data_IF_830270947367
#
_entry.id   IF_830270947367
#
_cell.length_a   1.000
_cell.length_b   1.000
_cell.length_c   1.000
_cell.angle_alpha   90.00
_cell.angle_beta   90.00
_cell.angle_gamma   90.00
#
_symmetry.space_group_name_H-M   'P 1'
#
loop_
_entity.id
_entity.type
_entity.pdbx_description
1 polymer ?
#
# COMPACT_ATOMS: atom_id res chain seq x y z
N UNK A 1 -28.80 -27.53 4.73
CA UNK A 1 -27.06 -28.21 4.91
C UNK A 1 -26.32 -28.12 5.62
N UNK A 2 -26.03 -29.18 6.44
CA UNK A 2 -24.84 -28.32 7.54
C UNK A 2 -23.43 -28.34 6.75
N UNK A 3 -23.28 -27.26 7.27
CA UNK A 3 -21.63 -26.81 7.15
C UNK A 3 -20.83 -27.68 7.48
N UNK A 4 -19.66 -27.83 6.52
CA UNK A 4 -18.46 -29.34 6.58
C UNK A 4 -16.81 -28.80 6.40
N UNK A 5 -16.54 -29.10 7.30
CA UNK A 5 -15.06 -28.62 7.30
C UNK A 5 -14.09 -29.77 7.07
N UNK A 6 -12.97 -29.58 6.74
CA UNK A 6 -11.89 -30.72 6.31
C UNK A 6 -10.86 -30.82 7.30
N UNK A 7 -10.73 -31.53 8.23
CA UNK A 7 -9.71 -31.54 9.75
C UNK A 7 -8.76 -32.87 9.26
N UNK A 8 -7.74 -32.65 9.25
CA UNK A 8 -6.78 -34.37 8.61
C UNK A 8 -7.19 -35.35 7.64
N UNK A 9 -7.87 -34.02 6.72
CA UNK A 9 -8.71 -35.07 5.41
C UNK A 9 -9.93 -36.06 5.81
N UNK A 10 -10.34 -35.49 7.21
CA UNK A 10 -12.05 -36.38 7.65
C UNK A 10 -12.73 -35.16 7.55
N UNK A 11 -13.46 -35.18 6.51
CA UNK A 11 -14.44 -34.27 7.16
C UNK A 11 -15.63 -34.52 8.15
N UNK A 12 -15.72 -33.35 8.46
CA UNK A 12 -16.42 -33.23 9.77
C UNK A 12 -17.57 -32.12 9.82
N UNK A 13 -18.61 -32.32 10.34
CA UNK A 13 -19.73 -32.01 10.38
C UNK A 13 -19.32 -30.40 11.23
N UNK A 14 -20.25 -29.13 11.02
CA UNK A 14 -20.07 -27.72 11.91
C UNK A 14 -21.34 -28.20 12.59
N UNK A 15 -20.66 -27.82 14.08
CA UNK A 15 -21.66 -28.23 15.12
C UNK A 15 -21.32 -26.56 15.73
N UNK A 16 -22.90 -26.22 16.71
CA UNK A 16 -22.53 -25.12 17.37
C UNK A 16 -23.47 -25.33 18.49
N UNK A 17 -23.12 -25.35 19.58
CA UNK A 17 -24.11 -24.81 20.89
C UNK A 17 -24.33 -23.90 22.06
N UNK A 18 -24.95 -23.04 21.76
CA UNK A 18 -25.05 -22.14 22.50
C UNK A 18 -24.28 -20.54 21.83
N UNK A 19 -23.69 -21.17 20.33
CA UNK A 19 -23.03 -20.18 19.45
C UNK A 19 -21.53 -20.43 19.68
N UNK A 20 -20.86 -21.68 20.37
CA UNK A 20 -20.07 -21.93 20.88
C UNK A 20 -19.91 -22.99 19.80
N UNK A 21 -18.84 -23.13 19.00
CA UNK A 21 -17.72 -24.43 18.23
C UNK A 21 -18.06 -25.88 19.19
N UNK A 22 -18.73 -26.75 19.33
CA UNK A 22 -18.52 -28.08 19.75
C UNK A 22 -18.26 -29.06 19.15
N UNK A 23 -17.85 -30.18 19.55
CA UNK A 23 -17.08 -31.66 19.22
C UNK A 23 -17.87 -32.61 19.83
N UNK A 24 -18.10 -33.68 19.49
CA UNK A 24 -18.56 -35.04 19.90
C UNK A 24 -16.84 -35.78 20.18
N UNK A 25 -17.38 -36.95 20.74
CA UNK A 25 -16.15 -37.94 20.99
C UNK A 25 -15.96 -38.14 19.92
N UNK A 26 -16.84 -38.81 18.93
CA UNK A 26 -16.96 -39.64 17.59
C UNK A 26 -16.40 -38.91 16.64
N UNK A 27 -16.42 -37.52 16.49
CA UNK A 27 -15.59 -36.32 16.05
C UNK A 27 -14.18 -36.13 16.27
N UNK A 28 -14.16 -36.17 17.41
CA UNK A 28 -12.82 -36.75 17.91
C UNK A 28 -11.84 -37.72 17.63
N UNK A 29 -12.46 -38.86 17.57
CA UNK A 29 -11.82 -40.27 17.49
C UNK A 29 -11.35 -40.47 15.73
N UNK A 30 -12.39 -40.09 15.26
CA UNK A 30 -12.61 -39.98 13.37
C UNK A 30 -11.19 -38.79 12.74
N UNK A 31 -11.25 -37.53 13.60
CA UNK A 31 -10.33 -36.51 12.79
C UNK A 31 -8.49 -36.96 13.86
N UNK A 32 -8.76 -37.61 14.80
CA UNK A 32 -7.56 -37.94 15.30
C UNK A 32 -7.24 -39.58 14.79
N UNK A 33 -8.09 -40.38 14.10
CA UNK A 33 -7.52 -41.47 13.82
C UNK A 33 -7.56 -42.76 14.58
N UNK A 34 -8.33 -42.42 15.74
CA UNK A 34 -7.99 -43.09 16.58
C UNK A 34 -9.28 -44.22 16.81
N UNK A 35 -9.70 -45.34 17.65
CA UNK A 35 -10.41 -46.35 17.79
C UNK A 35 -11.61 -45.58 18.22
N UNK A 36 -12.92 -45.53 17.71
CA UNK A 36 -14.09 -45.55 18.33
C UNK A 36 -14.24 -45.54 20.21
N UNK A 37 -15.03 -44.77 20.76
CA UNK A 37 -14.57 -44.06 21.94
C UNK A 37 -13.84 -44.20 23.02
N UNK A 38 -12.18 -43.89 22.12
CA UNK A 38 -11.28 -43.23 22.39
C UNK A 38 -11.43 -42.36 23.62
N UNK A 39 -11.90 -41.27 22.91
CA UNK A 39 -12.00 -40.12 23.31
C UNK A 39 -13.04 -40.05 24.85
N UNK A 40 -14.04 -41.05 24.48
CA UNK A 40 -15.23 -41.15 25.45
C UNK A 40 -14.78 -41.87 26.79
N UNK A 41 -13.47 -42.69 26.64
CA UNK A 41 -13.13 -43.69 28.00
C UNK A 41 -12.15 -42.07 28.49
N UNK A 42 -11.29 -41.55 27.78
CA UNK A 42 -10.32 -40.69 28.26
C UNK A 42 -11.18 -39.77 29.35
N UNK A 43 -12.39 -39.04 28.70
CA UNK A 43 -13.34 -37.97 28.86
C UNK A 43 -14.07 -38.86 30.59
N UNK A 44 -14.22 -39.78 30.69
CA UNK A 44 -14.61 -40.63 31.38
C UNK A 44 -13.46 -40.72 32.54
N UNK A 45 -12.61 -41.62 32.76
CA UNK A 45 -11.45 -41.34 33.49
C UNK A 45 -11.06 -39.91 34.17
N UNK A 46 -11.34 -38.47 33.59
CA UNK A 46 -10.52 -37.30 33.67
C UNK A 46 -12.17 -36.26 33.86
N UNK A 47 -12.88 -37.33 33.89
CA UNK A 47 -14.52 -36.16 34.28
C UNK A 47 -13.97 -35.44 35.35
N UNK A 48 -13.44 -35.28 36.72
CA UNK A 48 -13.67 -35.08 37.78
C UNK A 48 -12.23 -33.81 37.95
N UNK A 49 -11.84 -33.63 37.00
CA UNK A 49 -10.80 -32.47 35.97
C UNK A 49 -11.98 -31.22 35.12
N UNK A 50 -12.64 -32.02 34.69
CA UNK A 50 -13.07 -31.25 33.81
C UNK A 50 -14.70 -30.23 34.02
N UNK A 51 -15.21 -29.33 34.07
CA UNK A 51 -15.85 -28.51 34.15
C UNK A 51 -17.39 -28.75 33.31
N UNK A 52 -18.49 -28.73 34.11
CA UNK A 52 -19.79 -28.42 33.05
C UNK A 52 -20.02 -27.00 32.85
N UNK A 53 -20.66 -26.76 31.42
CA UNK A 53 -20.75 -25.10 30.78
C UNK A 53 -19.29 -24.49 30.55
N UNK A 54 -17.97 -25.21 30.70
CA UNK A 54 -17.10 -24.68 30.60
C UNK A 54 -16.25 -25.36 29.56
N UNK A 55 -16.42 -26.48 29.79
CA UNK A 55 -15.40 -27.61 29.29
C UNK A 55 -16.14 -28.54 28.50
N UNK A 56 -17.28 -28.94 28.69
CA UNK A 56 -18.53 -29.63 28.43
C UNK A 56 -19.81 -29.25 28.27
N UNK A 57 -20.84 -29.89 27.92
CA UNK A 57 -22.58 -29.67 28.13
C UNK A 57 -23.09 -31.17 27.88
N UNK A 58 -23.55 -31.95 28.80
CA UNK A 58 -24.64 -32.74 28.70
C UNK A 58 -26.12 -32.41 28.76
N UNK A 59 -26.05 -32.64 27.30
CA UNK A 59 -27.33 -32.46 26.93
C UNK A 59 -28.50 -33.84 26.88
N UNK A 60 -29.49 -33.24 26.99
CA UNK A 60 -30.80 -33.79 27.52
C UNK A 60 -31.03 -34.58 25.65
N UNK A 61 -31.82 -35.74 25.66
CA UNK A 61 -32.57 -35.68 24.51
C UNK A 61 -33.48 -34.96 23.96
N UNK A 62 -33.90 -33.97 25.10
CA UNK A 62 -35.14 -33.13 24.63
C UNK A 62 -34.13 -31.73 24.21
N UNK A 63 -33.06 -31.60 24.72
CA UNK A 63 -32.32 -30.17 24.09
C UNK A 63 -31.34 -30.25 22.59
N UNK A 64 -31.06 -31.76 22.45
CA UNK A 64 -30.61 -32.43 21.49
C UNK A 64 -31.73 -32.20 20.12
N UNK A 65 -32.65 -32.54 20.47
CA UNK A 65 -34.04 -31.89 19.54
C UNK A 65 -34.53 -30.77 19.42
N UNK A 66 -34.51 -29.89 20.44
CA UNK A 66 -34.48 -28.58 20.21
C UNK A 66 -33.34 -27.38 19.79
N UNK A 67 -32.13 -27.92 19.56
CA UNK A 67 -30.61 -27.20 18.92
C UNK A 67 -30.63 -27.91 17.56
N UNK A 68 -31.69 -29.04 17.19
CA UNK A 68 -31.20 -29.75 15.71
C UNK A 68 -29.63 -30.49 15.80
N UNK A 69 -29.54 -31.02 17.07
CA UNK A 69 -28.30 -32.24 17.14
C UNK A 69 -28.45 -33.18 16.93
N UNK A 70 -29.47 -33.71 16.21
CA UNK A 70 -30.20 -35.00 16.46
C UNK A 70 -28.87 -36.02 15.14
N UNK A 71 -28.43 -34.87 14.36
CA UNK A 71 -27.70 -35.82 13.65
C UNK A 71 -26.20 -36.15 13.98
N UNK A 72 -25.74 -35.37 14.89
CA UNK A 72 -24.27 -35.92 15.39
C UNK A 72 -24.32 -37.01 16.56
N UNK A 73 -25.30 -37.11 16.93
CA UNK A 73 -25.66 -37.96 18.01
C UNK A 73 -26.22 -39.71 17.08
N UNK A 74 -26.41 -40.71 18.10
CA UNK A 74 -27.49 -41.82 17.67
C UNK A 74 -29.08 -41.95 17.87
N UNK A 75 -29.34 -42.13 17.00
CA UNK A 75 -31.34 -42.31 17.20
C UNK A 75 -31.24 -42.92 18.53
N UNK A 76 -32.22 -41.93 19.57
CA UNK A 76 -32.63 -42.19 20.58
C UNK A 76 -31.53 -42.33 21.59
N UNK A 77 -30.21 -41.19 21.69
CA UNK A 77 -29.74 -40.99 22.61
C UNK A 77 -30.51 -40.07 23.88
N UNK A 78 -30.37 -41.03 24.62
CA UNK A 78 -30.80 -40.71 25.97
C UNK A 78 -30.29 -38.98 26.68
N UNK A 79 -28.65 -38.96 26.39
CA UNK A 79 -27.97 -38.00 27.15
C UNK A 79 -27.06 -38.09 25.80
N UNK A 80 -26.37 -36.76 25.47
CA UNK A 80 -25.33 -36.57 24.85
C UNK A 80 -24.30 -35.87 25.33
N UNK A 81 -22.72 -35.91 25.36
CA UNK A 81 -22.08 -34.58 25.11
C UNK A 81 -21.45 -34.03 23.96
N UNK A 82 -21.02 -33.05 24.57
CA UNK A 82 -20.50 -31.98 23.40
C UNK A 82 -19.56 -31.27 24.20
N UNK A 83 -18.43 -31.26 23.36
CA UNK A 83 -17.09 -30.68 24.06
C UNK A 83 -16.79 -29.27 23.65
N UNK A 84 -16.12 -27.80 24.47
CA UNK A 84 -16.06 -26.69 23.73
C UNK A 84 -14.26 -27.21 23.72
N UNK A 85 -13.99 -26.01 22.88
CA UNK A 85 -12.43 -25.76 22.66
C UNK A 85 -11.57 -26.35 24.01
N UNK A 86 -11.85 -25.53 25.50
CA UNK A 86 -11.15 -26.26 26.38
C UNK A 86 -11.42 -27.83 26.42
N UNK A 87 -12.44 -28.32 26.86
CA UNK A 87 -12.68 -29.79 27.04
C UNK A 87 -12.10 -30.49 26.23
N UNK A 88 -12.17 -29.98 24.77
CA UNK A 88 -11.27 -31.07 23.97
C UNK A 88 -9.95 -31.02 24.00
N UNK A 89 -8.82 -29.63 24.25
CA UNK A 89 -7.73 -29.36 24.89
C UNK A 89 -7.35 -30.25 26.10
N UNK A 90 -8.51 -30.25 27.07
CA UNK A 90 -8.19 -31.07 28.21
C UNK A 90 -8.18 -33.03 27.98
N UNK A 91 -8.98 -32.73 27.38
CA UNK A 91 -9.12 -34.92 26.68
C UNK A 91 -7.87 -34.73 25.69
N UNK A 92 -7.57 -34.57 25.23
CA UNK A 92 -6.39 -34.94 24.02
C UNK A 92 -5.17 -34.73 24.92
N UNK A 93 -4.67 -33.87 26.17
CA UNK A 93 -3.54 -34.00 26.55
C UNK A 93 -2.97 -34.91 26.52
N UNK A 94 -3.43 -36.27 26.55
CA UNK A 94 -2.42 -38.15 26.96
C UNK A 94 -2.36 -38.56 24.62
N UNK A 95 -2.87 -37.49 23.98
CA UNK A 95 -2.49 -37.74 22.77
C UNK A 95 -0.82 -37.22 22.38
N UNK A 96 0.05 -38.08 22.32
CA UNK A 96 1.35 -37.36 22.71
C UNK A 96 1.93 -37.36 20.59
N UNK A 97 1.06 -38.08 20.09
CA UNK A 97 2.21 -38.75 18.68
C UNK A 97 1.30 -37.90 17.79
N UNK A 98 2.72 -37.58 16.81
CA UNK A 98 2.86 -36.57 15.73
C UNK A 98 1.83 -36.00 14.98
N UNK A 99 0.38 -37.09 14.54
CA UNK A 99 -0.38 -36.88 14.45
C UNK A 99 -1.66 -36.02 15.35
N UNK A 100 -1.48 -36.34 16.48
CA UNK A 100 -2.21 -35.68 17.37
C UNK A 100 -1.85 -34.54 17.40
N UNK A 101 -0.88 -33.86 17.84
CA UNK A 101 -0.44 -32.13 17.69
C UNK A 101 -0.84 -31.78 16.22
N UNK A 102 -0.27 -32.30 14.81
CA UNK A 102 -0.92 -31.88 13.25
C UNK A 102 -2.51 -31.40 14.36
N UNK A 103 -3.39 -32.48 13.97
CA UNK A 103 -4.82 -32.26 14.60
C UNK A 103 -5.41 -31.08 14.98
N UNK A 104 -4.51 -30.96 16.19
CA UNK A 104 -5.07 -30.12 17.46
C UNK A 104 -4.95 -28.60 16.63
N UNK A 105 -3.60 -28.50 16.11
CA UNK A 105 -2.85 -27.04 15.55
C UNK A 105 -4.13 -26.97 14.59
N UNK A 106 -5.03 -27.96 13.67
CA UNK A 106 -5.76 -27.68 12.33
C UNK A 106 -7.55 -27.59 13.08
N UNK A 107 -7.43 -28.23 14.26
CA UNK A 107 -8.85 -28.20 14.72
C UNK A 107 -8.85 -26.67 15.65
N UNK A 108 -7.99 -26.47 16.78
CA UNK A 108 -8.18 -25.14 17.12
C UNK A 108 -8.29 -23.98 16.05
N UNK A 109 -7.33 -23.86 15.17
CA UNK A 109 -6.93 -22.73 14.26
C UNK A 109 -8.33 -22.44 13.30
N UNK A 110 -8.89 -23.95 12.43
CA UNK A 110 -9.62 -24.05 11.10
C UNK A 110 -11.14 -24.27 11.95
N UNK A 111 -11.06 -24.74 13.18
CA UNK A 111 -12.61 -24.97 13.54
C UNK A 111 -12.88 -24.06 14.90
N UNK A 112 -12.28 -24.61 16.08
CA UNK A 112 -12.91 -23.66 17.11
C UNK A 112 -12.61 -22.21 16.69
N UNK A 113 -11.68 -21.77 16.49
CA UNK A 113 -11.45 -20.23 16.36
C UNK A 113 -12.41 -19.67 15.17
N UNK A 114 -13.58 -19.43 15.59
CA UNK A 114 -14.68 -18.89 14.00
C UNK A 114 -13.77 -17.53 13.96
N UNK A 115 -13.68 -18.02 11.83
CA UNK A 115 -12.80 -16.82 11.23
C UNK A 115 -13.61 -15.62 12.01
N UNK A 116 -13.03 -15.13 12.36
CA UNK A 116 -13.86 -13.51 12.72
C UNK A 116 -14.00 -12.84 11.30
N UNK A 117 -14.63 -13.17 10.69
CA UNK A 117 -15.17 -12.75 9.15
C UNK A 117 -16.10 -11.74 9.34
N UNK A 118 -16.98 -11.32 10.68
CA UNK A 118 -17.37 -9.96 10.94
C UNK A 118 -17.18 -9.49 12.15
N UNK A 119 -15.98 -8.54 11.95
CA UNK A 119 -15.93 -7.05 12.92
C UNK A 119 -17.03 -6.58 12.96
N UNK A 120 -17.80 -6.30 14.29
CA UNK A 120 -19.37 -6.31 14.35
C UNK A 120 -18.83 -5.10 13.67
N UNK A 121 -20.54 -4.38 13.05
CA UNK A 121 -20.42 -3.48 12.54
C UNK A 121 -20.21 -2.09 13.06
N UNK A 122 -20.46 -1.97 14.28
CA UNK A 122 -19.57 -0.71 15.64
C UNK A 122 -18.50 -1.42 15.60
N UNK A 123 -17.60 -2.25 15.56
CA UNK A 123 -16.01 -2.05 15.69
C UNK A 123 -15.93 -1.90 13.89
N UNK A 124 -16.09 -2.40 12.78
CA UNK A 124 -15.77 -1.84 11.86
C UNK A 124 -16.26 -0.05 11.69
N UNK A 125 -17.16 0.46 11.96
CA UNK A 125 -17.32 1.66 11.93
C UNK A 125 -16.48 2.54 12.93
N UNK A 126 -15.89 2.04 13.79
CA UNK A 126 -15.09 2.93 14.88
C UNK A 126 -13.31 2.43 13.72
N UNK A 127 -12.84 1.50 13.70
CA UNK A 127 -11.72 0.97 12.92
C UNK A 127 -12.07 2.00 11.28
N UNK A 128 -12.93 2.35 10.75
CA UNK A 128 -12.67 3.38 9.17
C UNK A 128 -12.81 4.59 9.89
N UNK A 129 -13.11 5.21 11.04
CA UNK A 129 -13.43 6.15 11.53
C UNK A 129 -12.07 6.61 11.98
N UNK A 130 -11.23 5.73 13.02
CA UNK A 130 -10.19 5.94 13.46
C UNK A 130 -8.99 6.22 12.01
N UNK A 131 -8.81 5.31 11.36
CA UNK A 131 -8.28 5.31 9.81
C UNK A 131 -8.45 6.66 9.20
N UNK A 132 -9.86 7.25 8.75
CA UNK A 132 -10.09 8.22 7.88
C UNK A 132 -9.52 9.60 9.14
N UNK A 133 -9.66 9.24 10.43
CA UNK A 133 -9.07 10.74 11.05
C UNK A 133 -7.65 10.72 10.66
N UNK A 134 -7.06 9.91 10.88
CA UNK A 134 -5.35 9.24 11.01
C UNK A 134 -5.07 10.11 9.12
N UNK A 135 -5.56 9.64 8.63
CA UNK A 135 -5.45 10.15 7.09
C UNK A 135 -5.77 11.32 6.77
N UNK A 136 -6.70 12.33 7.41
CA UNK A 136 -7.05 13.32 7.13
C UNK A 136 -5.61 13.87 7.79
N UNK A 137 -5.83 14.11 9.56
CA UNK A 137 -4.27 14.40 9.66
C UNK A 137 -3.00 14.65 9.15
N UNK A 138 -2.69 13.30 8.39
CA UNK A 138 -1.68 13.22 7.49
C UNK A 138 -1.72 14.08 5.82
N UNK A 139 -2.84 14.25 5.52
CA UNK A 139 -3.21 15.53 4.29
C UNK A 139 -3.44 16.54 4.64
N UNK A 140 -3.62 16.96 6.23
CA UNK A 140 -3.27 18.68 5.97
C UNK A 140 -2.10 18.52 6.78
N UNK A 141 -1.29 17.99 7.29
CA UNK A 141 0.09 17.64 7.17
C UNK A 141 1.08 18.23 6.22
N UNK A 142 0.74 17.71 5.06
CA UNK A 142 1.34 17.57 3.67
C UNK A 142 1.29 18.61 2.97
N UNK A 143 -0.14 19.13 2.92
CA UNK A 143 -0.86 20.45 2.31
C UNK A 143 0.01 21.90 2.83
N UNK A 144 0.18 21.57 4.04
CA UNK A 144 1.14 23.07 4.86
C UNK A 144 2.65 22.76 4.24
N UNK A 145 2.78 21.88 4.32
CA UNK A 145 4.44 21.62 3.53
C UNK A 145 3.96 21.87 2.04
N UNK A 146 3.28 21.44 1.41
CA UNK A 146 3.28 21.85 -0.06
C UNK A 146 2.85 23.68 -0.23
N UNK A 147 2.75 24.18 0.64
CA UNK A 147 2.23 25.44 0.64
C UNK A 147 4.13 26.41 1.16
N UNK A 148 4.04 25.74 1.77
CA UNK A 148 5.54 26.51 2.18
C UNK A 148 6.84 26.20 1.04
N UNK A 149 6.71 25.15 0.47
CA UNK A 149 7.40 24.64 -0.34
C UNK A 149 6.89 25.52 -2.28
N UNK A 150 5.73 25.87 -1.86
CA UNK A 150 5.27 26.30 -3.16
C UNK A 150 5.63 28.01 -2.98
N UNK A 151 5.58 28.32 -2.14
CA UNK A 151 6.33 29.86 -1.87
C UNK A 151 7.86 29.76 -2.00
N UNK A 152 8.66 29.28 -1.11
CA UNK A 152 9.86 29.32 -1.52
C UNK A 152 10.84 29.00 -2.61
N UNK A 153 9.47 28.16 -4.16
CA UNK A 153 10.27 27.97 -4.96
C UNK A 153 9.67 29.56 -5.62
N UNK A 154 8.68 29.68 -5.39
CA UNK A 154 7.81 31.32 -5.93
C UNK A 154 9.33 32.24 -5.93
N UNK A 155 9.87 32.61 -4.44
CA UNK A 155 10.97 33.42 -4.04
C UNK A 155 11.80 33.28 -4.58
N UNK A 156 12.57 31.83 -4.60
CA UNK A 156 13.62 31.29 -5.55
C UNK A 156 13.84 31.87 -6.97
N UNK A 157 12.37 31.97 -7.73
CA UNK A 157 11.90 32.80 -9.31
C UNK A 157 12.22 34.38 -9.41
N UNK A 158 11.93 34.50 -8.27
CA UNK A 158 11.40 36.05 -7.98
C UNK A 158 13.02 37.06 -7.58
N UNK A 159 13.95 36.07 -7.99
CA UNK A 159 15.26 36.92 -7.21
C UNK A 159 16.63 36.40 -7.90
N UNK A 160 16.15 34.87 -8.45
CA UNK A 160 17.98 34.56 -9.13
C UNK A 160 17.82 33.80 -10.18
N UNK A 161 18.69 33.77 -11.25
CA UNK A 161 18.67 33.72 -12.66
C UNK A 161 18.87 32.07 -12.45
N UNK A 162 18.22 31.05 -12.97
CA UNK A 162 18.80 29.32 -12.58
C UNK A 162 20.64 29.38 -12.95
N UNK A 163 20.87 28.57 -11.84
CA UNK A 163 22.39 28.06 -13.08
C UNK A 163 22.12 27.51 -13.96
N UNK A 164 22.92 27.91 -14.79
CA UNK A 164 23.01 27.56 -16.43
C UNK A 164 22.73 28.31 -17.35
N UNK A 165 21.43 29.33 -16.49
CA UNK A 165 20.35 30.20 -17.67
C UNK A 165 21.07 31.56 -17.26
N UNK A 166 21.18 31.71 -18.85
CA UNK A 166 21.83 33.80 -19.15
C UNK A 166 20.58 34.47 -19.15
N UNK A 167 20.68 36.05 -19.26
CA UNK A 167 19.92 37.03 -20.10
C UNK A 167 20.49 37.27 -21.68
N UNK A 168 19.69 37.11 -22.48
CA UNK A 168 19.81 37.35 -23.47
C UNK A 168 20.77 38.55 -23.53
N UNK A 169 20.98 39.88 -22.73
CA UNK A 169 22.28 40.25 -22.53
C UNK A 169 23.66 39.96 -22.78
N UNK A 170 23.83 39.64 -21.54
CA UNK A 170 25.13 38.48 -21.63
C UNK A 170 24.91 37.59 -22.80
N UNK A 171 24.17 36.71 -23.13
CA UNK A 171 24.39 35.77 -24.41
C UNK A 171 24.85 36.88 -25.44
N UNK A 172 24.42 38.06 -26.05
CA UNK A 172 24.81 38.84 -26.61
C UNK A 172 26.23 39.13 -26.68
N UNK A 173 26.94 39.32 -25.56
CA UNK A 173 27.98 40.06 -25.47
C UNK A 173 28.71 38.42 -25.16
N UNK A 174 28.52 37.54 -24.71
CA UNK A 174 29.72 36.47 -25.03
C UNK A 174 29.88 35.56 -26.29
N UNK A 175 28.76 35.71 -27.47
CA UNK A 175 28.29 35.57 -28.83
C UNK A 175 28.85 36.73 -29.53
N UNK A 176 29.06 37.99 -29.44
CA UNK A 176 29.29 39.18 -30.11
C UNK A 176 28.19 39.29 -31.29
N UNK A 177 27.02 38.49 -30.52
CA UNK A 177 25.96 38.99 -31.63
C UNK A 177 24.82 40.07 -31.00
N UNK A 178 24.01 40.57 -31.81
CA UNK A 178 23.20 41.90 -31.05
C UNK A 178 22.02 40.39 -30.81
N UNK A 179 21.41 41.51 -29.57
CA UNK A 179 20.39 40.93 -28.79
C UNK A 179 18.91 39.98 -29.36
N UNK A 180 18.70 41.10 -30.64
CA UNK A 180 17.88 40.47 -31.39
C UNK A 180 18.16 39.56 -32.33
N UNK A 181 19.36 39.13 -32.42
CA UNK A 181 19.78 37.84 -33.44
C UNK A 181 19.96 36.54 -32.30
N UNK A 182 20.59 36.99 -30.73
CA UNK A 182 20.56 36.43 -29.90
C UNK A 182 19.24 35.67 -29.41
N UNK A 183 17.90 36.27 -29.69
CA UNK A 183 16.47 35.49 -29.96
C UNK A 183 16.57 34.82 -30.92
N UNK A 184 16.75 35.09 -32.21
CA UNK A 184 16.19 34.41 -33.74
C UNK A 184 17.25 33.32 -33.32
N UNK A 185 18.76 32.68 -33.13
CA UNK A 185 19.34 31.76 -32.34
C UNK A 185 18.74 30.82 -31.72
N UNK A 186 17.99 31.21 -30.65
CA UNK A 186 17.11 30.82 -30.05
C UNK A 186 16.26 29.86 -30.22
N UNK A 187 15.33 30.62 -30.97
CA UNK A 187 14.36 29.97 -31.89
C UNK A 187 14.68 28.94 -32.69
N UNK A 188 15.33 29.35 -33.66
CA UNK A 188 16.04 28.72 -35.16
C UNK A 188 16.73 27.36 -34.28
N UNK A 189 17.05 27.27 -33.66
CA UNK A 189 18.05 25.81 -33.06
C UNK A 189 17.38 25.25 -31.92
N UNK A 190 16.24 25.70 -31.55
CA UNK A 190 15.24 25.13 -30.60
C UNK A 190 16.08 24.93 -29.25
N UNK A 191 16.77 26.24 -28.99
CA UNK A 191 17.60 26.35 -27.19
C UNK A 191 16.27 26.81 -26.81
N UNK A 192 16.39 26.10 -25.29
CA UNK A 192 15.54 26.28 -24.19
C UNK A 192 15.80 27.79 -23.90
N UNK A 193 14.29 28.43 -23.95
CA UNK A 193 13.76 29.47 -22.93
C UNK A 193 12.86 29.54 -21.98
N UNK A 194 13.32 30.71 -21.29
CA UNK A 194 12.61 30.36 -19.93
C UNK A 194 12.07 31.96 -19.64
N UNK A 195 11.25 32.52 -18.68
CA UNK A 195 10.79 33.55 -18.12
C UNK A 195 10.80 33.64 -16.57
N UNK A 196 11.82 34.56 -16.64
CA UNK A 196 12.32 35.36 -15.08
C UNK A 196 11.65 36.39 -14.53
N UNK A 197 11.22 36.57 -13.65
CA UNK A 197 10.70 38.25 -12.88
C UNK A 197 12.29 38.80 -12.37
N UNK A 198 12.81 39.98 -13.31
CA UNK A 198 13.94 40.70 -12.43
C UNK A 198 13.13 41.74 -11.65
N UNK A 199 13.75 42.31 -10.64
CA UNK A 199 13.29 43.75 -9.65
C UNK A 199 13.98 44.57 -10.46
N UNK A 200 13.71 45.93 -11.51
CA UNK A 200 14.79 46.48 -11.63
C UNK A 200 15.03 47.73 -10.58
N UNK A 201 16.08 48.29 -10.72
CA UNK A 201 16.65 49.49 -9.69
C UNK A 201 15.73 50.28 -9.10
N UNK A 202 14.30 50.14 -9.66
CA UNK A 202 13.01 51.39 -9.17
C UNK A 202 11.77 50.47 -8.35
N UNK A 203 12.48 49.45 -8.18
CA UNK A 203 11.57 48.11 -7.29
C UNK A 203 10.37 47.58 -8.23
N UNK A 204 10.06 47.80 -9.76
CA UNK A 204 9.31 47.43 -10.28
C UNK A 204 9.72 45.72 -10.50
N UNK A 205 8.66 45.02 -10.46
CA UNK A 205 8.70 43.44 -11.29
C UNK A 205 8.82 43.58 -12.69
N UNK A 206 9.56 43.10 -13.40
CA UNK A 206 9.72 42.89 -15.07
C UNK A 206 10.27 41.64 -15.36
N UNK A 207 9.03 40.94 -16.40
CA UNK A 207 9.72 39.45 -16.38
C UNK A 207 10.78 39.68 -18.10
N UNK A 208 11.83 39.06 -17.91
CA UNK A 208 13.12 38.66 -18.96
C UNK A 208 13.46 37.52 -19.07
N UNK A 209 13.45 37.33 -20.60
CA UNK A 209 13.92 36.08 -21.23
C UNK A 209 15.31 35.82 -20.56
N UNK A 210 15.52 34.52 -20.16
CA UNK A 210 16.51 33.71 -19.99
C UNK A 210 16.58 32.43 -21.29
N UNK A 211 18.14 32.28 -21.20
CA UNK A 211 18.50 31.05 -22.06
C UNK A 211 19.36 30.29 -21.68
N UNK A 212 19.29 29.27 -21.75
CA UNK A 212 20.37 27.98 -21.28
C UNK A 212 21.49 28.15 -21.96
N UNK A 213 22.81 28.88 -21.09
CA UNK A 213 24.02 29.17 -21.65
C UNK A 213 24.61 28.30 -22.66
N UNK A 214 25.28 26.53 -22.43
CA UNK A 214 25.90 25.80 -23.08
C UNK A 214 24.94 25.43 -24.24
N UNK A 215 23.59 24.98 -24.25
CA UNK A 215 22.99 25.54 -25.82
C UNK A 215 23.12 25.94 -26.43
N UNK A 216 23.25 27.57 -25.85
CA UNK A 216 23.06 28.52 -26.82
C UNK A 216 24.42 28.92 -27.53
N UNK A 217 25.40 28.62 -26.62
CA UNK A 217 27.12 28.59 -27.44
C UNK A 217 27.32 27.01 -28.15
N UNK A 218 26.67 26.16 -27.97
CA UNK A 218 27.13 25.05 -29.12
C UNK A 218 26.11 25.59 -30.70
N UNK A 219 25.09 25.87 -30.39
CA UNK A 219 23.81 26.63 -31.64
C UNK A 219 24.94 27.64 -31.91
N UNK A 220 25.21 28.40 -31.52
CA UNK A 220 26.36 29.84 -31.92
C UNK A 220 27.57 29.24 -32.77
N UNK A 221 28.06 28.62 -31.93
CA UNK A 221 29.30 27.19 -32.75
C UNK A 221 28.79 27.03 -34.07
N UNK A 222 27.62 25.94 -34.00
CA UNK A 222 26.89 25.51 -35.28
C UNK A 222 26.74 26.45 -36.20
N UNK A 223 26.15 27.57 -35.58
CA UNK A 223 25.38 28.44 -36.85
C UNK A 223 26.94 29.42 -37.50
N UNK A 224 27.83 29.33 -36.59
CA UNK A 224 29.23 30.41 -37.20
C UNK A 224 29.76 29.27 -38.17
N UNK A 225 29.51 27.57 -37.85
CA UNK A 225 30.21 26.96 -39.10
C UNK A 225 29.41 26.99 -40.16
N UNK A 226 27.99 27.12 -40.31
CA UNK A 226 27.60 27.16 -41.31
C UNK A 226 27.48 28.40 -42.11
N UNK A 227 27.95 29.62 -41.81
CA UNK A 227 27.30 30.92 -41.93
C UNK A 227 29.04 31.37 -43.13
N UNK A 228 28.57 31.94 -43.80
CA UNK A 228 29.51 32.86 -45.00
C UNK A 228 29.92 33.78 -44.67
N UNK A 229 31.33 34.16 -44.44
CA UNK A 229 31.39 35.69 -44.65
C UNK A 229 31.90 36.32 -46.00
N UNK A 230 31.16 37.30 -45.88
CA UNK A 230 31.39 38.47 -46.73
C UNK A 230 31.61 39.87 -46.58
N UNK A 231 33.07 39.78 -46.25
CA UNK A 231 33.17 41.54 -45.82
C UNK A 231 33.28 41.54 -44.53
N UNK A 232 32.69 42.63 -43.71
CA UNK A 232 32.27 42.70 -42.07
C UNK A 232 30.92 42.15 -42.08
N UNK A 233 30.14 41.63 -42.99
CA UNK A 233 28.82 40.83 -42.58
C UNK A 233 28.99 39.19 -42.66
N UNK A 234 28.26 38.43 -42.50
CA UNK A 234 28.14 37.16 -42.64
C UNK A 234 26.53 36.58 -43.04
N UNK A 235 26.45 36.16 -43.77
CA UNK A 235 25.64 35.53 -44.38
C UNK A 235 24.68 34.11 -44.17
N UNK A 236 23.73 33.45 -43.19
CA UNK A 236 22.92 32.53 -42.99
C UNK A 236 21.95 32.34 -42.97
N UNK A 237 21.88 30.95 -43.69
CA UNK A 237 19.60 30.72 -44.25
C UNK A 237 19.04 30.98 -43.23
N UNK A 238 19.24 30.41 -42.32
CA UNK A 238 18.13 30.66 -40.86
C UNK A 238 18.36 31.79 -40.44
N UNK A 239 19.68 32.81 -40.31
CA UNK A 239 19.76 33.87 -39.27
C UNK A 239 19.90 35.09 -40.00
N UNK A 240 19.65 34.98 -41.59
CA UNK A 240 19.72 35.75 -42.68
C UNK A 240 21.45 37.09 -42.63
N UNK A 241 21.15 37.88 -42.82
CA UNK A 241 22.57 39.18 -42.39
C UNK A 241 22.64 39.27 -41.28
N UNK A 242 23.78 38.95 -40.81
CA UNK A 242 24.06 39.41 -39.40
C UNK A 242 26.12 39.78 -39.31
N UNK A 243 25.94 40.44 -38.45
CA UNK A 243 27.34 40.87 -37.68
C UNK A 243 27.58 40.54 -36.48
N UNK A 244 28.62 39.82 -35.79
CA UNK A 244 29.44 39.19 -35.06
C UNK A 244 30.59 39.71 -34.59
N UNK A 245 31.04 40.06 -33.33
CA UNK A 245 31.96 40.80 -32.50
C UNK A 245 33.22 39.88 -32.33
N UNK A 246 34.14 39.66 -32.32
CA UNK A 246 35.06 38.82 -31.84
C UNK A 246 35.50 37.40 -32.18
N UNK A 247 34.80 36.64 -33.50
CA UNK A 247 34.82 35.94 -33.80
C UNK A 247 36.15 35.96 -35.13
N UNK A 248 36.61 36.57 -35.69
CA UNK A 248 38.13 36.89 -36.41
C UNK A 248 38.82 36.31 -35.62
N UNK A 249 38.75 34.92 -35.81
CA UNK A 249 40.67 34.35 -35.43
C UNK A 249 40.24 33.17 -34.58
N UNK A 250 39.35 32.44 -34.45
CA UNK A 250 39.76 30.88 -33.96
C UNK A 250 39.67 29.71 -35.32
#
# INVERSE_FOLDING_TARGET
>A
MNEVITINKTQMPVVEYQGQRVVTFSMIDQVHARPEGTAGRNFRENRSRLIEGEDFYELTADEIRRQSLTHIFAPRTPKGIVLTESGYLMLVKSFTDDLAWQVQRELVNGYFRKPQTALSELEMIARIASHTAQQQRQINHIDERVDQVQETVEQIKRGTIPAGWIGFSLAATESGLTNPKCRTLAEQYNVPIDTVTIMTPDGQPRPMKIVFKEDFMSACRLMMGEAEKRGTRWTHPKMGIFQVIGWEGE
#
